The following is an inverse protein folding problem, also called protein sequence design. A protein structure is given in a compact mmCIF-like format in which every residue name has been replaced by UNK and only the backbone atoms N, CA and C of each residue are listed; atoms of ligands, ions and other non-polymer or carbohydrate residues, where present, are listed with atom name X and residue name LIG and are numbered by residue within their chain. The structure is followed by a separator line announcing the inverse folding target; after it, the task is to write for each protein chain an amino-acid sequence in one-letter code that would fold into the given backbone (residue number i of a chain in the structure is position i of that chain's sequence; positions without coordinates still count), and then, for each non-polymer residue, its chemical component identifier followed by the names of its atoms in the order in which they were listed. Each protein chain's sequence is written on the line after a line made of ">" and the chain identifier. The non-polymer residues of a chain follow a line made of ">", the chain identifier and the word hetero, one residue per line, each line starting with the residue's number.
data_IF_154120720692
#
_entry.id   IF_154120720692
#
_cell.length_a   1.000
_cell.length_b   1.000
_cell.length_c   1.000
_cell.angle_alpha   90.00
_cell.angle_beta   90.00
_cell.angle_gamma   90.00
#
_symmetry.space_group_name_H-M   'P 1'
#
loop_
_entity.id
_entity.type
_entity.pdbx_description
1 polymer ?
2 non-polymer ?
3 non-polymer ?
4 water ?
#
# COMPACT_ATOMS: atom_id res chain seq x y z
N UNK A 5 -8.04 -23.59 9.82
CA UNK A 5 -7.19 -24.60 9.21
C UNK A 5 -5.95 -23.87 8.64
N UNK A 6 -5.99 -22.99 7.59
CA UNK A 6 -4.75 -22.31 7.21
C UNK A 6 -4.29 -21.28 8.24
N UNK A 7 -2.98 -21.08 8.35
CA UNK A 7 -2.44 -20.10 9.31
C UNK A 7 -2.56 -18.66 8.73
N UNK A 8 -2.38 -17.64 9.57
CA UNK A 8 -2.43 -16.25 9.10
C UNK A 8 -1.33 -16.01 8.03
N UNK A 9 -0.12 -16.55 8.26
CA UNK A 9 0.96 -16.38 7.30
C UNK A 9 0.71 -17.15 6.00
N UNK A 10 0.08 -18.33 6.08
CA UNK A 10 -0.28 -19.09 4.88
C UNK A 10 -1.32 -18.29 4.08
N UNK A 11 -2.31 -17.69 4.75
CA UNK A 11 -3.31 -16.88 4.07
C UNK A 11 -2.70 -15.63 3.43
N UNK A 12 -1.71 -15.00 4.11
CA UNK A 12 -1.03 -13.84 3.51
C UNK A 12 -0.30 -14.29 2.23
N UNK A 13 0.39 -15.45 2.28
CA UNK A 13 1.10 -15.94 1.09
C UNK A 13 0.14 -16.32 -0.04
N UNK A 14 -1.04 -16.86 0.30
CA UNK A 14 -2.06 -17.17 -0.72
C UNK A 14 -2.55 -15.85 -1.34
N UNK A 15 -2.73 -14.82 -0.52
CA UNK A 15 -3.14 -13.51 -1.00
C UNK A 15 -2.10 -12.93 -1.94
N UNK A 16 -0.80 -13.04 -1.57
CA UNK A 16 0.27 -12.52 -2.45
C UNK A 16 0.25 -13.23 -3.78
N UNK A 17 0.04 -14.55 -3.75
CA UNK A 17 0.04 -15.36 -4.96
C UNK A 17 -1.16 -15.01 -5.85
N UNK A 18 -2.32 -14.83 -5.26
CA UNK A 18 -3.52 -14.42 -5.99
C UNK A 18 -3.36 -13.03 -6.57
N UNK A 19 -2.67 -12.12 -5.84
CA UNK A 19 -2.43 -10.77 -6.34
C UNK A 19 -1.57 -10.84 -7.60
N UNK A 20 -0.49 -11.64 -7.57
CA UNK A 20 0.38 -11.81 -8.75
C UNK A 20 -0.41 -12.40 -9.93
N UNK A 21 -1.41 -13.23 -9.63
CA UNK A 21 -2.29 -13.83 -10.62
C UNK A 21 -3.45 -12.95 -11.05
N UNK A 22 -3.48 -11.66 -10.64
CA UNK A 22 -4.51 -10.67 -10.97
C UNK A 22 -5.91 -11.05 -10.49
N UNK A 23 -6.00 -11.70 -9.31
CA UNK A 23 -7.30 -12.08 -8.76
C UNK A 23 -7.43 -11.18 -7.52
N UNK A 24 -7.69 -9.89 -7.73
CA UNK A 24 -7.64 -8.91 -6.64
C UNK A 24 -8.72 -9.08 -5.56
N UNK A 25 -10.01 -9.28 -5.88
CA UNK A 25 -11.00 -9.48 -4.80
C UNK A 25 -10.72 -10.75 -3.98
N UNK A 26 -10.23 -11.80 -4.64
CA UNK A 26 -9.90 -13.06 -3.95
C UNK A 26 -8.69 -12.84 -3.06
N UNK A 27 -7.69 -12.12 -3.55
CA UNK A 27 -6.51 -11.80 -2.75
C UNK A 27 -6.90 -10.98 -1.53
N UNK A 28 -7.78 -9.97 -1.72
CA UNK A 28 -8.21 -9.14 -0.61
C UNK A 28 -8.95 -9.96 0.45
N UNK A 29 -9.74 -10.95 0.03
CA UNK A 29 -10.46 -11.80 1.00
C UNK A 29 -9.45 -12.66 1.78
N UNK A 30 -8.37 -13.16 1.13
CA UNK A 30 -7.33 -13.92 1.83
C UNK A 30 -6.68 -13.06 2.89
N UNK A 31 -6.33 -11.80 2.55
CA UNK A 31 -5.72 -10.90 3.55
C UNK A 31 -6.69 -10.61 4.69
N UNK A 32 -7.99 -10.55 4.38
CA UNK A 32 -9.01 -10.37 5.42
C UNK A 32 -9.01 -11.56 6.37
N UNK A 33 -8.88 -12.78 5.82
CA UNK A 33 -8.81 -13.98 6.66
C UNK A 33 -7.54 -13.98 7.49
N UNK A 34 -6.43 -13.49 6.93
CA UNK A 34 -5.18 -13.39 7.70
C UNK A 34 -5.36 -12.43 8.88
N UNK A 35 -6.00 -11.26 8.63
CA UNK A 35 -6.30 -10.27 9.69
C UNK A 35 -7.19 -10.88 10.75
N UNK A 36 -8.15 -11.71 10.34
CA UNK A 36 -9.03 -12.39 11.31
C UNK A 36 -8.20 -13.24 12.27
N UNK A 37 -7.20 -13.94 11.74
CA UNK A 37 -6.35 -14.78 12.59
C UNK A 37 -5.42 -13.95 13.43
N UNK A 38 -4.83 -12.93 12.82
CA UNK A 38 -3.86 -12.08 13.51
C UNK A 38 -3.97 -10.66 13.02
N UNK A 39 -4.70 -9.79 13.75
CA UNK A 39 -4.93 -8.42 13.27
C UNK A 39 -3.84 -7.40 13.60
N UNK A 40 -2.70 -7.87 14.12
CA UNK A 40 -1.65 -6.97 14.53
C UNK A 40 -0.43 -7.01 13.62
N UNK A 41 -0.60 -7.46 12.36
CA UNK A 41 0.48 -7.55 11.38
C UNK A 41 0.23 -6.51 10.28
N UNK A 42 1.07 -5.48 10.23
CA UNK A 42 0.86 -4.39 9.29
C UNK A 42 0.81 -4.81 7.86
N UNK A 43 1.70 -5.74 7.43
CA UNK A 43 1.75 -6.11 6.01
C UNK A 43 0.43 -6.68 5.48
N UNK A 44 -0.42 -7.26 6.34
CA UNK A 44 -1.71 -7.78 5.82
C UNK A 44 -2.57 -6.60 5.33
N UNK A 45 -2.53 -5.47 6.06
CA UNK A 45 -3.28 -4.28 5.67
C UNK A 45 -2.63 -3.57 4.48
N UNK A 46 -1.29 -3.48 4.44
CA UNK A 46 -0.67 -2.81 3.27
C UNK A 46 -0.97 -3.58 1.98
N UNK A 47 -0.89 -4.91 2.03
CA UNK A 47 -1.14 -5.69 0.83
C UNK A 47 -2.61 -5.67 0.43
N UNK A 48 -3.52 -5.70 1.42
CA UNK A 48 -4.94 -5.58 1.10
C UNK A 48 -5.24 -4.19 0.53
N UNK A 49 -4.55 -3.14 1.00
CA UNK A 49 -4.77 -1.79 0.47
C UNK A 49 -4.46 -1.75 -1.02
N UNK A 50 -3.39 -2.46 -1.45
CA UNK A 50 -3.06 -2.47 -2.88
C UNK A 50 -4.13 -3.21 -3.67
N UNK A 51 -4.74 -4.27 -3.09
CA UNK A 51 -5.88 -4.92 -3.73
C UNK A 51 -7.02 -3.91 -3.93
N UNK A 52 -7.36 -3.18 -2.89
CA UNK A 52 -8.44 -2.21 -2.94
C UNK A 52 -8.17 -1.11 -3.94
N UNK A 53 -6.90 -0.71 -4.10
CA UNK A 53 -6.55 0.30 -5.10
C UNK A 53 -6.84 -0.26 -6.50
N UNK A 54 -6.44 -1.54 -6.76
CA UNK A 54 -6.74 -2.14 -8.06
C UNK A 54 -8.25 -2.28 -8.29
N UNK A 55 -9.01 -2.50 -7.22
CA UNK A 55 -10.48 -2.67 -7.29
C UNK A 55 -11.21 -1.30 -7.32
N UNK A 56 -10.45 -0.17 -7.35
CA UNK A 56 -11.03 1.17 -7.37
C UNK A 56 -11.79 1.50 -6.11
N UNK A 57 -11.43 0.86 -4.99
CA UNK A 57 -12.06 1.11 -3.70
C UNK A 57 -11.07 1.95 -2.89
N UNK A 58 -10.90 3.21 -3.31
CA UNK A 58 -9.93 4.09 -2.70
C UNK A 58 -10.15 4.36 -1.24
N UNK A 59 -11.40 4.57 -0.81
CA UNK A 59 -11.64 4.83 0.63
C UNK A 59 -11.20 3.65 1.48
N UNK A 60 -11.45 2.41 1.01
CA UNK A 60 -11.03 1.23 1.77
C UNK A 60 -9.49 1.09 1.73
N UNK A 61 -8.86 1.42 0.61
CA UNK A 61 -7.40 1.38 0.51
C UNK A 61 -6.77 2.37 1.51
N UNK A 62 -7.32 3.59 1.61
CA UNK A 62 -6.82 4.62 2.53
C UNK A 62 -6.95 4.11 3.96
N UNK A 63 -8.09 3.50 4.29
CA UNK A 63 -8.30 3.00 5.66
C UNK A 63 -7.30 1.91 6.01
N UNK A 64 -7.02 0.99 5.06
CA UNK A 64 -6.05 -0.07 5.31
C UNK A 64 -4.64 0.48 5.48
N UNK A 65 -4.28 1.50 4.70
CA UNK A 65 -2.96 2.14 4.89
C UNK A 65 -2.87 2.76 6.26
N UNK A 66 -3.97 3.38 6.73
CA UNK A 66 -3.95 3.99 8.07
C UNK A 66 -3.76 2.94 9.15
N UNK A 67 -4.43 1.78 9.02
CA UNK A 67 -4.29 0.71 10.02
C UNK A 67 -2.85 0.18 10.00
N UNK A 68 -2.26 0.03 8.79
CA UNK A 68 -0.88 -0.45 8.69
C UNK A 68 0.07 0.52 9.37
N UNK A 69 -0.16 1.83 9.21
CA UNK A 69 0.73 2.85 9.79
C UNK A 69 0.62 2.92 11.30
N UNK A 70 -0.53 2.58 11.87
CA UNK A 70 -0.67 2.53 13.33
C UNK A 70 0.18 1.38 13.89
N UNK A 71 0.31 0.29 13.14
CA UNK A 71 1.08 -0.89 13.55
C UNK A 71 2.56 -0.78 13.23
N UNK A 72 2.90 -0.13 12.11
CA UNK A 72 4.29 0.01 11.71
C UNK A 72 4.48 1.39 11.07
N UNK A 73 4.80 2.35 11.90
CA UNK A 73 4.95 3.73 11.47
C UNK A 73 6.11 3.97 10.55
N UNK A 74 7.05 3.03 10.47
CA UNK A 74 8.22 3.15 9.58
C UNK A 74 8.02 2.39 8.24
N UNK A 75 6.81 1.92 7.96
CA UNK A 75 6.56 1.15 6.76
C UNK A 75 6.76 1.93 5.49
N UNK A 76 7.73 1.51 4.66
CA UNK A 76 7.93 2.14 3.35
C UNK A 76 6.70 1.84 2.48
N UNK A 77 6.23 0.57 2.47
CA UNK A 77 5.09 0.18 1.62
C UNK A 77 3.83 0.92 1.98
N UNK A 78 3.52 1.09 3.30
CA UNK A 78 2.28 1.80 3.66
C UNK A 78 2.31 3.24 3.18
N UNK A 79 3.46 3.93 3.28
CA UNK A 79 3.53 5.30 2.79
C UNK A 79 3.47 5.35 1.26
N UNK A 80 4.14 4.41 0.60
CA UNK A 80 4.15 4.40 -0.88
C UNK A 80 2.77 4.12 -1.45
N UNK A 81 2.09 3.09 -0.91
CA UNK A 81 0.76 2.75 -1.42
C UNK A 81 -0.23 3.85 -1.05
N UNK A 82 -0.05 4.51 0.11
CA UNK A 82 -0.94 5.63 0.48
C UNK A 82 -0.76 6.80 -0.49
N UNK A 83 0.48 7.09 -0.86
CA UNK A 83 0.78 8.13 -1.83
C UNK A 83 0.15 7.82 -3.18
N UNK A 84 0.28 6.58 -3.67
CA UNK A 84 -0.31 6.19 -4.97
C UNK A 84 -1.83 6.30 -4.92
N UNK A 85 -2.42 5.87 -3.78
CA UNK A 85 -3.86 5.98 -3.61
C UNK A 85 -4.32 7.45 -3.64
N UNK A 86 -3.63 8.30 -2.87
CA UNK A 86 -3.93 9.73 -2.85
C UNK A 86 -3.76 10.39 -4.18
N UNK A 87 -2.76 9.95 -4.94
CA UNK A 87 -2.55 10.49 -6.28
C UNK A 87 -3.78 10.19 -7.16
N UNK A 88 -4.31 8.95 -7.09
CA UNK A 88 -5.48 8.61 -7.89
C UNK A 88 -6.71 9.43 -7.46
N UNK A 89 -6.80 9.76 -6.16
CA UNK A 89 -7.87 10.58 -5.60
C UNK A 89 -7.68 12.09 -5.81
N UNK A 90 -6.60 12.51 -6.46
CA UNK A 90 -6.28 13.91 -6.71
C UNK A 90 -5.96 14.69 -5.44
N UNK A 91 -5.49 14.00 -4.37
CA UNK A 91 -5.04 14.70 -3.17
C UNK A 91 -3.52 14.82 -3.37
N UNK A 92 -3.10 15.73 -4.24
CA UNK A 92 -1.72 15.82 -4.68
C UNK A 92 -0.69 16.14 -3.60
N UNK A 93 -0.96 17.13 -2.75
CA UNK A 93 0.01 17.52 -1.73
C UNK A 93 0.28 16.38 -0.75
N UNK A 94 -0.79 15.67 -0.35
CA UNK A 94 -0.63 14.55 0.55
C UNK A 94 0.10 13.42 -0.16
N UNK A 95 -0.26 13.15 -1.44
CA UNK A 95 0.40 12.07 -2.21
C UNK A 95 1.89 12.31 -2.30
N UNK A 96 2.30 13.54 -2.64
CA UNK A 96 3.71 13.86 -2.75
C UNK A 96 4.42 13.71 -1.41
N UNK A 97 3.80 14.17 -0.32
CA UNK A 97 4.43 14.07 1.00
C UNK A 97 4.63 12.58 1.37
N UNK A 98 3.61 11.74 1.10
CA UNK A 98 3.76 10.31 1.42
C UNK A 98 4.80 9.64 0.55
N UNK A 99 4.88 9.99 -0.75
CA UNK A 99 5.92 9.38 -1.60
C UNK A 99 7.31 9.85 -1.15
N UNK A 100 7.45 11.13 -0.76
CA UNK A 100 8.73 11.64 -0.26
C UNK A 100 9.11 10.92 1.04
N UNK A 101 8.11 10.62 1.89
CA UNK A 101 8.38 9.93 3.15
C UNK A 101 8.79 8.49 2.85
N UNK A 102 8.14 7.83 1.86
CA UNK A 102 8.53 6.47 1.48
C UNK A 102 10.02 6.47 1.01
N UNK A 103 10.40 7.48 0.22
CA UNK A 103 11.77 7.59 -0.25
C UNK A 103 12.77 7.71 0.92
N UNK A 104 12.47 8.60 1.87
CA UNK A 104 13.36 8.82 3.04
C UNK A 104 13.47 7.57 3.89
N UNK A 105 12.34 6.88 4.09
CA UNK A 105 12.36 5.66 4.89
C UNK A 105 13.13 4.56 4.15
N UNK A 106 12.96 4.45 2.83
CA UNK A 106 13.67 3.43 2.05
C UNK A 106 15.17 3.65 2.11
N UNK A 107 15.60 4.92 2.04
CA UNK A 107 17.03 5.23 2.11
C UNK A 107 17.57 4.88 3.50
N UNK A 108 16.82 5.21 4.54
CA UNK A 108 17.24 4.91 5.91
C UNK A 108 17.31 3.40 6.16
N UNK A 109 16.40 2.63 5.55
CA UNK A 109 16.35 1.18 5.71
C UNK A 109 17.21 0.41 4.68
N UNK A 110 17.95 1.12 3.82
CA UNK A 110 18.83 0.55 2.79
C UNK A 110 18.04 -0.32 1.80
N UNK A 111 16.79 0.05 1.52
CA UNK A 111 15.96 -0.68 0.56
C UNK A 111 16.20 -0.13 -0.83
N UNK A 112 16.26 -1.01 -1.82
CA UNK A 112 16.49 -0.60 -3.19
C UNK A 112 15.31 -0.97 -4.08
N UNK A 113 14.54 0.04 -4.54
CA UNK A 113 13.44 -0.18 -5.48
C UNK A 113 13.80 0.45 -6.84
N UNK A 114 15.09 0.52 -7.19
CA UNK A 114 15.54 1.18 -8.42
C UNK A 114 15.11 2.64 -8.41
N UNK A 115 14.58 3.12 -9.53
CA UNK A 115 14.10 4.50 -9.62
C UNK A 115 12.59 4.58 -9.35
N UNK A 116 11.96 3.55 -8.75
CA UNK A 116 10.50 3.55 -8.58
C UNK A 116 9.96 4.73 -7.80
N UNK A 117 10.59 5.10 -6.65
CA UNK A 117 10.02 6.18 -5.84
C UNK A 117 10.24 7.55 -6.46
N UNK A 118 11.45 7.91 -6.95
CA UNK A 118 11.60 9.18 -7.64
C UNK A 118 10.72 9.22 -8.91
N UNK A 119 10.55 8.09 -9.61
CA UNK A 119 9.68 8.06 -10.79
C UNK A 119 8.23 8.38 -10.40
N UNK A 120 7.73 7.77 -9.31
CA UNK A 120 6.39 8.04 -8.83
C UNK A 120 6.24 9.49 -8.39
N UNK A 121 7.29 10.05 -7.74
CA UNK A 121 7.28 11.43 -7.34
C UNK A 121 7.16 12.38 -8.53
N UNK A 122 7.92 12.13 -9.63
CA UNK A 122 7.82 12.99 -10.79
C UNK A 122 6.42 12.90 -11.41
N UNK A 123 5.82 11.71 -11.44
CA UNK A 123 4.48 11.54 -12.00
C UNK A 123 3.47 12.33 -11.17
N UNK A 124 3.56 12.23 -9.84
CA UNK A 124 2.63 12.97 -8.98
C UNK A 124 2.82 14.47 -9.08
N UNK A 125 4.09 14.94 -9.11
CA UNK A 125 4.35 16.37 -9.19
C UNK A 125 3.92 16.91 -10.57
N UNK A 126 4.09 16.11 -11.65
CA UNK A 126 3.68 16.57 -12.98
C UNK A 126 2.16 16.66 -13.01
N UNK A 127 1.46 15.67 -12.45
CA UNK A 127 -0.01 15.69 -12.43
C UNK A 127 -0.53 16.88 -11.62
N UNK A 128 0.08 17.16 -10.43
CA UNK A 128 -0.28 18.31 -9.60
C UNK A 128 -0.07 19.60 -10.38
N UNK A 129 1.09 19.68 -11.05
CA UNK A 129 1.41 20.84 -11.85
C UNK A 129 0.40 21.08 -12.96
N UNK A 130 0.10 20.05 -13.76
CA UNK A 130 -0.88 20.15 -14.83
C UNK A 130 -2.27 20.56 -14.30
N UNK A 131 -2.64 20.06 -13.11
CA UNK A 131 -3.92 20.41 -12.51
C UNK A 131 -3.95 21.88 -12.10
N UNK A 132 -2.83 22.42 -11.61
CA UNK A 132 -2.75 23.83 -11.23
C UNK A 132 -2.52 24.66 -12.49
X LIG B 1 6.74 -2.14 -5.18
X LIG B 1 7.06 -1.14 -4.22
X LIG B 1 7.89 -0.20 -4.87
X LIG B 1 6.78 -0.92 -2.87
X LIG B 1 5.87 -3.34 -5.08
X LIG B 1 5.28 -6.37 -5.02
X LIG B 1 4.16 -7.35 -5.39
X LIG B 1 4.29 -5.63 -6.95
X LIG B 1 2.95 -7.38 -4.44
X LIG B 1 2.67 -8.78 -3.88
X LIG B 1 1.40 -8.81 -3.04
X LIG B 1 0.81 -7.43 -2.86
X LIG B 1 1.86 -6.45 -2.36
X LIG B 1 9.16 1.77 -4.81
X LIG B 1 3.04 -6.35 -3.32
X LIG B 1 3.69 -6.78 -6.61
X LIG B 1 8.55 2.14 -2.18
X LIG B 1 6.97 0.35 -0.89
X LIG B 1 6.01 -1.79 -2.21
X LIG B 1 7.35 -1.76 -6.36
X LIG B 1 4.96 -3.39 -4.27
X LIG B 1 8.04 -0.61 -6.17
X LIG B 1 6.11 -4.30 -6.00
X LIG B 1 4.05 -4.94 -7.92
X LIG B 1 5.27 -5.40 -6.00
X LIG B 1 6.04 -6.41 -4.07
X LIG B 1 7.27 0.17 -2.19
X LIG B 1 8.08 1.08 -2.84
X LIG B 1 8.38 0.89 -4.17
X LIG C 1 7.13 13.51 -15.36
X LIG C 1 6.77 12.22 -14.90
X LIG C 1 8.39 13.36 -16.22
X LIG C 1 9.48 13.23 -15.32
#
# INVERSE_FOLDING_TARGET
>A
GSHMSPSAQELKEQGNRLFVGRKYPEAAACYGRAITRNPLVAVYYTNRALCYLKMQQHEQALADCRRALELDGQSVKAHFFLGQCQLEMESYDEAIANLQRAYSLAKEQRLNFGDDIPSALRIAKKKRWNSIEERR
>B hetero
1 A1I6J C1 C2 C3 C7 C8 C9 C10 C11 C12 C13 C14 C15 C16 F3 C17 N3 F2 F1 F C O N N1 O2 N2 O1 C6 C5 C4
>C hetero
1 EDO C1 O1 C2 O2
#
